data_IF_936646329428
#
_entry.id   IF_936646329428
#
_cell.length_a   1.000
_cell.length_b   1.000
_cell.length_c   1.000
_cell.angle_alpha   90.00
_cell.angle_beta   90.00
_cell.angle_gamma   90.00
#
_symmetry.space_group_name_H-M   'P 1'
#
loop_
_entity.id
_entity.type
_entity.pdbx_description
1 polymer ?
#
# COMPACT_ATOMS: atom_id res chain seq x y z
N UNK A 1 6.59 50.82 15.78
CA UNK A 1 5.78 51.19 15.40
C UNK A 1 5.72 51.90 13.60
N UNK A 2 4.98 51.15 13.16
CA UNK A 2 4.54 51.91 11.64
C UNK A 2 3.30 50.98 11.22
N UNK A 3 2.49 52.17 11.06
CA UNK A 3 1.02 51.46 10.28
C UNK A 3 0.73 51.28 9.31
N UNK A 4 0.34 50.20 8.51
CA UNK A 4 -0.19 50.55 6.76
C UNK A 4 -1.80 49.86 7.02
N UNK A 5 -3.01 50.61 7.52
CA UNK A 5 -4.08 49.98 6.55
C UNK A 5 -4.40 50.30 5.34
N UNK A 6 -5.01 49.35 4.75
CA UNK A 6 -5.81 49.52 3.71
C UNK A 6 -7.09 49.04 3.15
N UNK A 7 -7.75 49.98 2.24
CA UNK A 7 -9.28 49.75 2.79
C UNK A 7 -9.87 48.96 1.83
N UNK A 8 -11.33 48.50 2.57
CA UNK A 8 -12.59 47.49 1.53
C UNK A 8 -12.37 47.96 0.00
N UNK A 9 -13.03 46.87 -0.54
CA UNK A 9 -13.67 47.00 -1.86
C UNK A 9 -14.85 46.32 -1.51
N UNK A 10 -16.16 46.86 -1.37
CA UNK A 10 -17.23 45.82 -1.58
C UNK A 10 -17.85 45.77 -3.22
N UNK A 11 -17.84 44.66 -3.85
CA UNK A 11 -18.74 44.83 -4.65
C UNK A 11 -19.84 43.79 -4.98
N UNK A 12 -20.73 43.69 -5.53
CA UNK A 12 -22.44 43.31 -5.50
C UNK A 12 -22.48 42.71 -6.43
N UNK A 13 -23.73 41.94 -5.84
CA UNK A 13 -25.09 41.54 -6.71
C UNK A 13 -25.01 41.08 -7.65
N UNK A 14 -25.11 39.88 -8.11
CA UNK A 14 -26.43 39.60 -9.74
C UNK A 14 -26.47 38.49 -9.19
N UNK A 15 -28.09 37.66 -8.97
CA UNK A 15 -29.19 37.70 -9.39
C UNK A 15 -29.12 36.90 -11.01
N UNK A 16 -30.06 35.36 -10.60
CA UNK A 16 -31.17 35.17 -11.91
C UNK A 16 -30.32 34.31 -13.14
N UNK A 17 -30.63 33.20 -13.31
CA UNK A 17 -31.25 32.20 -14.15
C UNK A 17 -31.23 31.39 -14.01
N UNK A 18 -32.67 30.40 -13.60
CA UNK A 18 -33.88 30.33 -14.31
C UNK A 18 -34.14 28.08 -14.86
N UNK A 19 -34.87 27.36 -14.09
CA UNK A 19 -34.88 26.11 -15.22
C UNK A 19 -35.20 26.08 -15.81
N UNK A 20 -34.70 24.94 -16.56
CA UNK A 20 -34.91 24.08 -17.63
C UNK A 20 -34.35 23.14 -17.88
N UNK A 21 -34.58 21.88 -18.13
CA UNK A 21 -36.06 21.03 -18.61
C UNK A 21 -35.77 19.81 -18.77
N UNK A 22 -36.87 18.60 -18.53
CA UNK A 22 -37.29 17.87 -19.03
C UNK A 22 -35.87 17.20 -20.32
N UNK A 23 -35.28 15.90 -20.02
CA UNK A 23 -35.09 14.76 -20.75
C UNK A 23 -35.43 13.14 -20.74
N UNK A 24 -36.34 12.99 -21.63
CA UNK A 24 -37.05 12.28 -21.26
C UNK A 24 -36.33 10.56 -21.49
N UNK A 25 -36.99 10.06 -20.50
CA UNK A 25 -36.24 8.58 -20.56
C UNK A 25 -36.46 7.66 -21.62
N UNK A 26 -35.35 6.97 -22.09
CA UNK A 26 -35.86 5.71 -23.52
C UNK A 26 -36.51 5.12 -23.00
N UNK A 27 -36.98 4.63 -23.88
CA UNK A 27 -38.36 3.34 -23.22
C UNK A 27 -36.94 1.99 -23.48
N UNK A 28 -37.58 1.29 -22.81
CA UNK A 28 -37.08 -0.23 -22.33
C UNK A 28 -37.08 -1.15 -23.81
N UNK A 29 -36.39 -1.54 -24.62
CA UNK A 29 -36.11 -2.70 -25.25
C UNK A 29 -36.57 -3.92 -24.82
N UNK A 30 -37.51 -4.83 -24.94
CA UNK A 30 -37.59 -5.86 -24.69
C UNK A 30 -37.22 -7.10 -25.24
N UNK A 31 -36.39 -7.81 -24.12
CA UNK A 31 -35.48 -8.64 -24.26
C UNK A 31 -36.05 -9.93 -24.52
N UNK A 32 -35.53 -10.76 -25.81
CA UNK A 32 -36.13 -12.11 -25.96
C UNK A 32 -36.09 -13.14 -25.22
N UNK A 33 -36.94 -13.65 -24.88
CA UNK A 33 -37.34 -14.81 -24.68
C UNK A 33 -35.95 -16.12 -24.67
N UNK A 34 -35.87 -16.56 -24.26
CA UNK A 34 -34.94 -17.42 -24.21
C UNK A 34 -35.31 -18.97 -23.63
N UNK A 35 -35.83 -19.69 -24.76
CA UNK A 35 -36.40 -21.13 -24.44
C UNK A 35 -35.52 -21.60 -23.11
N UNK A 36 -35.89 -22.25 -22.37
CA UNK A 36 -34.97 -22.93 -21.16
C UNK A 36 -35.11 -23.89 -22.08
N UNK A 37 -34.12 -24.76 -22.37
CA UNK A 37 -33.97 -26.56 -22.94
C UNK A 37 -33.67 -27.27 -21.48
N UNK A 38 -35.07 -27.93 -21.05
CA UNK A 38 -34.87 -28.67 -19.94
C UNK A 38 -33.54 -29.92 -20.12
N UNK A 39 -32.25 -29.59 -19.73
CA UNK A 39 -31.49 -30.98 -20.02
C UNK A 39 -31.64 -31.51 -18.66
N UNK A 40 -32.16 -32.86 -18.93
CA UNK A 40 -32.02 -34.10 -17.81
C UNK A 40 -30.83 -34.40 -16.84
N UNK A 41 -30.98 -34.46 -15.94
CA UNK A 41 -29.39 -33.95 -14.81
C UNK A 41 -29.12 -35.58 -15.11
N UNK A 42 -27.84 -35.62 -16.31
CA UNK A 42 -27.07 -37.19 -15.56
C UNK A 42 -26.80 -37.30 -14.02
N UNK A 43 -27.12 -38.13 -13.30
CA UNK A 43 -26.80 -38.31 -11.72
C UNK A 43 -25.31 -39.07 -11.76
N UNK A 44 -24.18 -37.74 -11.98
CA UNK A 44 -23.04 -38.43 -11.57
C UNK A 44 -22.56 -38.95 -10.83
N UNK A 45 -21.98 -40.21 -10.20
CA UNK A 45 -21.94 -41.13 -9.05
C UNK A 45 -21.26 -40.32 -8.22
N UNK A 46 -21.18 -39.85 -7.54
CA UNK A 46 -19.45 -38.52 -6.85
C UNK A 46 -18.85 -40.48 -5.75
N UNK A 47 -17.73 -40.35 -6.35
CA UNK A 47 -16.52 -41.13 -5.93
C UNK A 47 -16.49 -40.95 -4.56
N UNK A 48 -16.25 -41.72 -3.76
CA UNK A 48 -16.23 -41.57 -1.88
C UNK A 48 -14.43 -40.82 -2.18
N UNK A 49 -14.90 -39.44 -1.69
CA UNK A 49 -13.93 -38.28 -1.30
C UNK A 49 -13.20 -39.10 -0.46
N UNK A 50 -11.48 -39.29 -0.82
CA UNK A 50 -10.47 -39.92 -0.45
C UNK A 50 -10.68 -39.52 1.33
N UNK A 51 -10.34 -40.15 2.61
CA UNK A 51 -9.93 -39.64 3.99
C UNK A 51 -9.06 -38.74 3.54
N UNK A 52 -9.64 -37.43 4.53
CA UNK A 52 -7.86 -36.61 4.75
C UNK A 52 -7.30 -37.44 5.26
N UNK A 53 -6.03 -37.04 4.82
CA UNK A 53 -4.79 -37.69 5.48
C UNK A 53 -4.79 -36.88 6.81
N UNK A 54 -4.38 -37.66 7.87
CA UNK A 54 -4.31 -37.36 9.59
C UNK A 54 -3.36 -35.90 9.61
N UNK A 55 -3.56 -34.50 9.93
CA UNK A 55 -3.12 -33.55 10.10
C UNK A 55 -1.63 -33.74 10.61
N UNK A 56 -0.49 -33.03 9.83
CA UNK A 56 0.96 -33.35 10.23
C UNK A 56 1.05 -33.00 12.13
N UNK A 57 1.44 -33.53 12.52
CA UNK A 57 2.33 -33.74 14.01
C UNK A 57 3.43 -32.26 13.93
N UNK A 58 2.57 -31.60 15.02
CA UNK A 58 3.34 -30.55 15.67
C UNK A 58 4.43 -30.33 15.65
N UNK A 59 5.66 -29.74 15.30
CA UNK A 59 6.99 -29.62 16.02
C UNK A 59 6.70 -29.26 17.38
N UNK A 60 7.17 -29.88 18.45
CA UNK A 60 7.41 -29.70 19.90
C UNK A 60 7.82 -28.04 20.17
N UNK A 61 7.01 -27.93 21.15
CA UNK A 61 7.36 -26.18 21.43
C UNK A 61 8.43 -25.88 22.08
N UNK A 62 9.20 -25.00 21.90
CA UNK A 62 10.30 -24.57 22.13
C UNK A 62 10.43 -24.55 24.28
N UNK A 63 10.93 -24.69 24.68
CA UNK A 63 10.65 -24.73 26.56
C UNK A 63 10.47 -23.49 26.58
N UNK A 64 9.16 -22.78 27.51
CA UNK A 64 8.93 -21.52 27.49
C UNK A 64 8.21 -21.07 26.39
N UNK A 65 7.87 -21.33 25.31
CA UNK A 65 7.09 -20.98 24.41
C UNK A 65 5.46 -21.68 24.34
N UNK A 66 4.55 -20.94 24.04
CA UNK A 66 3.16 -21.78 23.53
C UNK A 66 3.16 -22.22 22.31
N UNK A 67 2.68 -22.95 21.93
CA UNK A 67 2.51 -23.37 20.20
C UNK A 67 1.70 -22.41 19.29
N UNK A 68 1.82 -22.60 18.36
CA UNK A 68 0.84 -21.78 17.39
C UNK A 68 -0.19 -21.70 17.45
N UNK A 69 -1.01 -21.12 17.29
CA UNK A 69 -2.98 -20.66 17.67
C UNK A 69 -3.21 -21.45 16.55
N UNK A 70 -4.28 -21.86 16.74
CA UNK A 70 -5.29 -22.83 15.97
C UNK A 70 -6.33 -21.84 14.65
N UNK A 71 -6.71 -22.35 14.19
CA UNK A 71 -7.72 -21.62 12.79
C UNK A 71 -8.89 -20.89 14.12
N UNK A 72 -9.45 -21.61 14.25
CA UNK A 72 -10.10 -21.37 15.47
C UNK A 72 -10.27 -20.20 16.69
N UNK A 73 -9.03 -20.18 16.78
CA UNK A 73 -8.36 -18.82 18.21
C UNK A 73 -8.26 -17.71 17.05
N UNK A 74 -7.15 -17.74 16.00
CA UNK A 74 -7.71 -16.90 15.15
C UNK A 74 -8.75 -16.40 14.75
N UNK A 75 -9.58 -16.60 14.23
CA UNK A 75 -11.26 -16.72 13.57
C UNK A 75 -11.57 -15.77 15.41
N UNK A 76 -11.75 -16.28 16.47
CA UNK A 76 -11.87 -15.47 17.41
C UNK A 76 -11.42 -14.27 17.77
N UNK A 77 -10.53 -14.27 17.67
CA UNK A 77 -9.95 -12.79 17.34
C UNK A 77 -10.13 -11.55 16.43
N UNK A 78 -11.02 -10.77 17.39
CA UNK A 78 -11.38 -9.97 16.52
C UNK A 78 -10.82 -8.51 16.13
N UNK A 79 -10.11 -8.27 17.43
CA UNK A 79 -9.07 -7.01 17.56
C UNK A 79 -8.27 -7.13 16.87
N UNK A 80 -8.09 -6.37 15.66
CA UNK A 80 -7.30 -5.94 14.51
C UNK A 80 -5.98 -5.26 15.61
N UNK A 81 -5.05 -5.21 15.27
CA UNK A 81 -3.36 -5.09 16.35
C UNK A 81 -2.88 -3.93 14.88
N UNK A 82 -2.10 -2.56 15.43
CA UNK A 82 -2.12 -1.56 14.46
C UNK A 82 -0.61 -1.92 13.41
N UNK A 83 -0.32 -2.41 12.25
CA UNK A 83 0.85 -2.24 11.54
C UNK A 83 0.96 -1.16 10.55
N UNK A 84 1.52 -0.38 10.85
CA UNK A 84 1.52 0.98 9.88
C UNK A 84 1.65 0.16 8.30
N UNK A 85 0.78 1.06 7.36
CA UNK A 85 0.69 0.30 5.93
C UNK A 85 -0.29 -1.12 5.98
N UNK A 86 -0.25 -1.53 6.64
CA UNK A 86 -0.81 -2.74 6.09
C UNK A 86 -2.14 -2.64 5.92
N UNK A 87 -3.40 -1.93 6.26
CA UNK A 87 -4.17 -1.39 5.14
C UNK A 87 -4.76 -1.35 3.67
N UNK A 88 -3.36 -0.46 3.12
CA UNK A 88 -3.14 0.00 2.26
C UNK A 88 -2.80 -1.53 1.06
N UNK A 89 -2.29 -2.56 2.00
CA UNK A 89 -1.88 -3.30 1.25
C UNK A 89 -3.14 -4.96 1.28
N UNK A 90 -3.93 -4.36 2.09
CA UNK A 90 -4.72 -5.60 2.18
C UNK A 90 -4.91 -6.53 3.14
N UNK A 91 -3.90 -6.17 3.68
CA UNK A 91 -3.66 -6.93 5.01
C UNK A 91 -4.24 -6.87 6.15
N UNK A 92 -4.55 -8.15 7.03
CA UNK A 92 -5.27 -8.13 8.16
C UNK A 92 -4.14 -8.20 9.31
N UNK A 93 -4.12 -7.76 10.12
CA UNK A 93 -2.71 -8.34 11.38
C UNK A 93 -3.39 -8.37 12.84
N UNK A 94 -3.00 -9.41 13.36
CA UNK A 94 -3.91 -10.03 14.47
C UNK A 94 -2.78 -10.57 15.70
N UNK A 95 -2.94 -10.63 16.78
CA UNK A 95 -2.13 -11.36 17.87
C UNK A 95 -3.05 -12.03 18.59
N UNK A 96 -2.64 -13.27 18.36
CA UNK A 96 -2.87 -14.28 19.34
C UNK A 96 -2.32 -14.76 20.75
N UNK A 97 -2.14 -14.41 21.76
CA UNK A 97 -1.08 -14.97 22.56
C UNK A 97 0.17 -14.08 22.53
N UNK A 98 1.40 -14.93 22.44
CA UNK A 98 2.12 -14.62 22.13
C UNK A 98 2.78 -14.50 20.23
N UNK A 99 1.41 -14.84 19.32
CA UNK A 99 1.94 -14.53 17.72
C UNK A 99 0.98 -13.54 16.95
N UNK A 100 2.25 -12.59 16.13
CA UNK A 100 1.57 -12.00 15.13
C UNK A 100 1.36 -12.52 14.31
N UNK A 101 0.51 -12.87 13.41
CA UNK A 101 -0.56 -12.91 12.52
C UNK A 101 -0.53 -11.73 11.68
N UNK A 102 0.00 -12.05 10.07
CA UNK A 102 -0.44 -11.10 8.94
C UNK A 102 -0.78 -11.89 7.68
N UNK A 103 -2.19 -11.30 7.66
CA UNK A 103 -2.98 -11.64 5.93
C UNK A 103 -2.96 -10.79 5.25
N UNK A 104 -2.26 -10.91 3.84
CA UNK A 104 -2.52 -9.97 2.90
C UNK A 104 -3.45 -10.97 1.45
N UNK A 105 -4.31 -10.47 1.33
CA UNK A 105 -5.96 -10.94 0.60
C UNK A 105 -5.89 -10.48 -0.50
N UNK A 106 -6.89 -11.10 -1.75
CA UNK A 106 -7.11 -9.98 -2.72
C UNK A 106 -5.82 -8.91 -3.30
N UNK A 107 -6.61 -7.98 -3.80
CA UNK A 107 -5.64 -7.23 -4.27
C UNK A 107 -5.70 -6.15 -3.40
N UNK A 108 -3.91 -5.77 -3.65
CA UNK A 108 -3.69 -4.36 -3.15
C UNK A 108 -4.30 -3.11 -3.62
N UNK A 109 -3.89 -1.51 -2.75
CA UNK A 109 -4.28 -0.57 -3.40
C UNK A 109 -4.03 0.08 -4.89
N UNK A 110 -2.75 -0.72 -5.42
CA UNK A 110 -2.24 -1.19 -7.02
C UNK A 110 -2.88 -2.34 -7.52
N UNK A 111 -3.79 -2.80 -7.14
CA UNK A 111 -4.55 -3.77 -8.06
C UNK A 111 -3.58 -5.42 -7.98
N UNK A 112 -2.56 -5.41 -7.88
CA UNK A 112 -1.62 -6.31 -7.38
C UNK A 112 -1.94 -7.67 -6.58
N UNK A 113 -1.37 -8.69 -7.03
CA UNK A 113 -1.82 -9.93 -6.07
C UNK A 113 -0.57 -10.25 -5.02
N UNK A 114 -0.58 -10.68 -4.01
CA UNK A 114 0.11 -11.33 -3.34
C UNK A 114 0.31 -12.55 -3.90
N UNK A 115 1.72 -12.57 -3.85
CA UNK A 115 2.81 -13.51 -4.76
C UNK A 115 4.21 -14.37 -3.83
N UNK A 116 4.05 -14.03 -2.66
CA UNK A 116 5.37 -14.45 -1.86
C UNK A 116 5.62 -13.41 -0.62
N UNK A 117 6.23 -14.12 0.66
CA UNK A 117 6.94 -13.80 1.79
C UNK A 117 8.35 -14.41 1.52
N UNK A 118 9.46 -13.73 2.00
CA UNK A 118 10.67 -13.95 2.18
C UNK A 118 10.84 -13.49 3.68
N UNK A 119 11.66 -14.11 4.14
CA UNK A 119 11.99 -13.89 6.13
C UNK A 119 13.46 -13.26 5.76
N UNK A 120 13.43 -11.98 6.38
CA UNK A 120 14.77 -11.07 6.36
C UNK A 120 15.40 -11.30 7.60
N UNK A 121 14.70 -11.58 8.73
CA UNK A 121 15.61 -10.96 10.10
C UNK A 121 14.16 -11.97 11.14
N UNK A 122 15.23 -13.19 12.14
CA UNK A 122 14.14 -13.23 12.57
C UNK A 122 13.26 -14.58 12.50
N UNK A 123 12.33 -14.85 13.06
CA UNK A 123 11.62 -16.26 12.92
C UNK A 123 12.09 -17.07 13.62
N UNK A 124 13.49 -17.73 13.86
CA UNK A 124 13.82 -18.37 14.38
C UNK A 124 13.66 -19.94 14.26
N UNK A 125 13.49 -20.53 12.62
CA UNK A 125 12.14 -21.83 12.97
C UNK A 125 11.01 -21.44 13.13
N UNK A 126 10.11 -20.70 13.91
CA UNK A 126 8.97 -20.97 14.41
C UNK A 126 7.99 -20.06 13.40
N UNK A 127 8.82 -18.90 12.52
CA UNK A 127 8.17 -18.38 11.29
C UNK A 127 7.09 -19.50 10.82
N UNK A 128 5.54 -19.36 10.33
CA UNK A 128 5.28 -20.28 9.62
C UNK A 128 4.73 -18.82 8.08
N UNK A 129 4.98 -19.37 7.01
CA UNK A 129 4.72 -18.49 5.70
C UNK A 129 3.44 -19.46 5.00
N UNK A 130 2.50 -18.91 4.63
CA UNK A 130 1.69 -19.60 3.52
C UNK A 130 1.66 -18.64 2.17
N UNK A 131 1.47 -19.43 1.22
CA UNK A 131 1.62 -19.16 0.06
C UNK A 131 0.33 -19.62 -1.42
N UNK A 132 -1.04 -18.83 -1.49
CA UNK A 132 -1.90 -19.42 -2.17
C UNK A 132 -1.98 -18.21 -3.23
N UNK A 133 -3.28 -19.07 -4.16
CA UNK A 133 -3.46 -17.62 -5.23
C UNK A 133 -4.42 -16.68 -4.24
N UNK A 134 -3.95 -15.54 -4.70
CA UNK A 134 -4.02 -14.14 -3.91
C UNK A 134 -4.25 -14.50 -2.80
N UNK A 135 -3.47 -14.85 -1.94
CA UNK A 135 -3.56 -14.92 -0.49
C UNK A 135 -1.72 -14.77 0.06
N UNK A 136 -1.06 -14.38 0.82
CA UNK A 136 0.08 -14.48 1.72
C UNK A 136 -0.48 -14.23 2.75
N UNK A 137 -0.01 -15.44 4.31
CA UNK A 137 0.05 -15.33 5.45
C UNK A 137 1.15 -15.45 6.26
N UNK A 138 1.40 -14.82 7.14
CA UNK A 138 2.59 -15.13 7.72
C UNK A 138 2.46 -15.00 9.32
N UNK A 139 2.67 -15.62 10.18
CA UNK A 139 3.03 -16.21 11.78
C UNK A 139 3.87 -15.65 11.99
N UNK A 140 4.14 -15.32 12.93
CA UNK A 140 5.68 -14.94 13.76
C UNK A 140 5.67 -14.78 15.61
N UNK A 141 6.25 -15.53 16.34
CA UNK A 141 6.53 -14.76 17.40
C UNK A 141 6.71 -13.08 17.51
N UNK A 142 6.06 -12.46 18.01
CA UNK A 142 5.87 -11.16 18.73
C UNK A 142 6.18 -11.29 19.99
N UNK A 143 7.34 -11.01 20.35
CA UNK A 143 8.28 -11.20 22.11
C UNK A 143 9.33 -10.16 22.08
N UNK A 144 8.95 -9.94 23.42
CA UNK A 144 9.95 -8.80 23.54
C UNK A 144 11.33 -9.03 23.46
N UNK A 145 12.20 -7.73 22.83
CA UNK A 145 14.30 -8.37 22.99
C UNK A 145 14.18 -9.15 21.21
N UNK A 146 13.05 -9.12 20.78
CA UNK A 146 12.98 -10.00 19.38
C UNK A 146 12.57 -8.87 18.34
N UNK A 147 13.55 -8.85 17.51
CA UNK A 147 13.26 -7.96 16.06
C UNK A 147 12.79 -9.11 14.97
N UNK A 148 11.75 -8.45 14.05
CA UNK A 148 11.66 -9.16 12.60
C UNK A 148 11.42 -8.12 11.59
N UNK A 149 11.81 -9.02 10.32
CA UNK A 149 12.15 -8.45 9.19
C UNK A 149 11.15 -9.60 8.24
N UNK A 150 10.10 -8.60 7.35
CA UNK A 150 10.00 -9.92 5.97
C UNK A 150 9.50 -8.98 5.33
N UNK A 151 9.94 -9.44 3.81
CA UNK A 151 9.48 -9.16 2.37
C UNK A 151 8.08 -9.27 2.16
N UNK A 152 7.10 -8.64 1.68
CA UNK A 152 5.82 -9.33 1.16
C UNK A 152 5.86 -8.66 0.06
N UNK A 153 5.33 -9.62 -1.22
CA UNK A 153 5.54 -9.34 -2.35
C UNK A 153 4.05 -9.73 -2.81
N UNK A 154 3.87 -8.91 -4.62
CA UNK A 154 2.85 -8.60 -5.12
C UNK A 154 3.08 -8.60 -5.86
N UNK A 155 2.75 -8.73 -7.38
CA UNK A 155 2.48 -8.84 -8.49
C UNK A 155 3.21 -7.88 -8.99
N UNK A 156 2.87 -6.70 -8.30
CA UNK A 156 3.26 -5.66 -9.05
C UNK A 156 4.08 -4.59 -8.07
N UNK A 157 4.45 -4.91 -7.05
CA UNK A 157 5.47 -3.84 -5.52
C UNK A 157 5.52 -5.14 -4.53
N UNK A 158 6.54 -4.67 -3.80
CA UNK A 158 6.95 -5.11 -2.55
C UNK A 158 6.95 -4.38 -1.35
N UNK A 159 7.11 -4.46 -0.63
CA UNK A 159 7.29 -4.19 0.71
C UNK A 159 7.63 -4.65 2.04
N UNK A 160 8.91 -4.28 2.70
CA UNK A 160 9.46 -4.68 4.20
C UNK A 160 8.52 -4.58 5.44
N UNK A 161 8.24 -5.54 5.29
CA UNK A 161 7.45 -5.66 6.94
C UNK A 161 8.41 -5.72 8.32
N UNK A 162 8.43 -4.40 8.51
CA UNK A 162 9.44 -4.41 10.08
C UNK A 162 8.86 -4.71 11.35
N UNK A 163 9.04 -5.23 12.41
CA UNK A 163 8.44 -5.58 13.23
C UNK A 163 9.75 -5.71 14.90
N UNK A 164 8.72 -4.71 15.55
CA UNK A 164 10.25 -4.80 16.68
C UNK A 164 9.67 -4.86 18.05
N UNK A 165 10.08 -5.25 19.45
CA UNK A 165 9.41 -5.23 20.47
C UNK A 165 10.62 -5.00 21.36
N UNK A 166 10.88 -3.55 21.69
CA UNK A 166 12.24 -3.55 22.61
C UNK A 166 12.27 -4.34 23.85
N UNK A 167 13.73 -4.92 24.46
CA UNK A 167 13.48 -4.85 25.96
C UNK A 167 13.33 -4.25 26.91
N UNK A 168 12.86 -4.74 28.06
CA UNK A 168 12.27 -3.44 28.86
C UNK A 168 11.30 -2.91 28.75
N UNK A 169 10.40 -2.85 27.48
CA UNK A 169 9.43 -1.97 27.18
C UNK A 169 8.06 -2.95 26.92
N UNK A 170 6.98 -2.31 27.19
CA UNK A 170 5.51 -2.76 27.22
C UNK A 170 5.23 -2.80 25.98
N UNK A 171 4.51 -3.80 25.63
CA UNK A 171 4.03 -4.36 24.48
C UNK A 171 3.45 -3.04 23.92
N UNK A 172 3.98 -2.95 22.34
CA UNK A 172 3.65 -1.59 21.59
C UNK A 172 2.57 -1.90 20.82
N UNK A 173 1.40 -0.21 21.08
CA UNK A 173 0.47 -0.39 20.26
C UNK A 173 0.22 -0.54 19.00
N UNK A 174 1.38 -0.21 18.23
CA UNK A 174 1.67 -0.65 16.84
C UNK A 174 3.00 -0.92 16.81
N UNK A 175 2.30 -2.25 16.17
CA UNK A 175 3.40 -3.53 16.53
C UNK A 175 4.81 -3.78 15.14
N UNK A 176 4.38 -3.03 14.22
CA UNK A 176 5.18 -3.35 12.88
C UNK A 176 4.74 -2.07 12.26
N UNK A 177 6.12 -1.66 11.10
CA UNK A 177 5.56 -1.28 9.76
C UNK A 177 5.73 -1.28 8.75
N UNK A 178 5.33 -1.82 7.51
CA UNK A 178 5.16 -1.93 6.00
C UNK A 178 6.51 -0.93 5.50
N UNK A 179 7.13 -0.71 5.67
CA UNK A 179 8.66 0.43 5.00
C UNK A 179 8.36 0.52 3.57
N UNK A 180 8.62 1.91 2.93
CA UNK A 180 7.49 2.31 1.70
C UNK A 180 6.27 2.18 1.48
N UNK A 181 5.23 1.55 2.05
CA UNK A 181 3.72 1.40 1.74
C UNK A 181 3.06 2.95 2.55
N UNK A 182 2.60 3.30 1.51
CA UNK A 182 1.56 4.50 1.54
C UNK A 182 0.60 4.46 2.54
N UNK A 183 1.37 4.77 4.19
CA UNK A 183 0.05 4.44 5.13
C UNK A 183 -0.33 5.23 5.31
N UNK A 184 -2.11 5.39 5.14
CA UNK A 184 -3.35 6.45 5.12
C UNK A 184 -2.70 7.78 6.73
N UNK A 185 -1.39 7.21 7.44
CA UNK A 185 -1.50 7.41 8.57
C UNK A 185 -0.01 8.65 8.47
N UNK A 186 0.91 8.00 7.46
CA UNK A 186 1.82 8.92 6.63
C UNK A 186 1.77 9.93 6.39
N UNK A 187 1.11 11.12 6.63
CA UNK A 187 0.81 12.38 6.67
C UNK A 187 1.84 12.95 6.88
N UNK A 188 3.21 13.04 6.16
CA UNK A 188 4.22 13.51 5.16
C UNK A 188 3.83 13.82 3.97
N UNK A 189 3.14 13.31 3.04
CA UNK A 189 2.74 13.90 2.02
C UNK A 189 2.37 15.31 2.26
N UNK A 190 3.33 16.06 1.96
CA UNK A 190 2.89 17.56 1.63
C UNK A 190 1.53 18.02 1.48
N UNK A 191 0.78 18.43 1.97
CA UNK A 191 -0.39 18.08 1.50
C UNK A 191 -1.13 19.30 0.91
N UNK A 192 0.16 20.85 0.95
CA UNK A 192 -0.22 21.36 -0.28
C UNK A 192 -0.17 20.43 -1.29
N UNK A 193 0.87 19.85 -1.58
CA UNK A 193 1.07 19.35 -2.92
C UNK A 193 -0.40 17.76 -3.30
N UNK A 194 -0.19 17.29 -2.24
CA UNK A 194 -1.54 16.48 -2.55
C UNK A 194 -2.46 17.43 -2.64
N UNK A 195 -2.93 18.63 -2.16
CA UNK A 195 -3.93 19.18 -2.57
C UNK A 195 -4.31 19.57 -3.97
N UNK A 196 -2.75 19.94 -4.54
CA UNK A 196 -2.25 20.47 -5.88
C UNK A 196 -2.37 19.38 -6.97
N UNK A 197 -2.01 18.38 -6.58
CA UNK A 197 -2.00 17.03 -7.69
C UNK A 197 -3.76 16.92 -7.69
N UNK A 198 -4.53 17.24 -6.81
CA UNK A 198 -6.28 16.76 -6.98
C UNK A 198 -6.46 18.22 -7.65
N UNK A 199 -6.10 19.22 -7.24
CA UNK A 199 -6.55 19.95 -8.56
C UNK A 199 -6.39 20.07 -9.62
N UNK A 200 -5.09 19.41 -10.03
CA UNK A 200 -4.70 19.28 -11.48
C UNK A 200 -5.25 18.22 -11.78
N UNK A 201 -5.85 16.95 -11.20
CA UNK A 201 -6.52 16.01 -11.37
C UNK A 201 -7.87 16.28 -12.21
N UNK A 202 -8.35 17.25 -11.01
CA UNK A 202 -10.05 17.71 -11.68
C UNK A 202 -9.82 18.54 -12.41
N UNK A 203 -8.93 19.28 -12.88
CA UNK A 203 -8.39 20.22 -13.84
C UNK A 203 -8.72 19.45 -15.40
N UNK A 204 -8.05 18.47 -15.12
CA UNK A 204 -7.60 17.43 -16.40
C UNK A 204 -8.86 16.62 -16.39
N UNK A 205 -9.51 15.86 -15.70
CA UNK A 205 -10.57 14.92 -15.79
C UNK A 205 -11.66 15.44 -16.14
N UNK A 206 -11.90 16.78 -15.50
CA UNK A 206 -13.01 17.11 -15.20
C UNK A 206 -13.89 16.91 -14.44
N UNK A 207 -13.12 16.11 -13.08
CA UNK A 207 -14.11 15.35 -11.91
C UNK A 207 -14.03 16.28 -10.99
N UNK A 208 -15.16 15.84 -9.65
CA UNK A 208 -15.32 16.92 -8.53
C UNK A 208 -14.60 16.16 -7.29
N UNK A 209 -14.32 15.25 -7.85
CA UNK A 209 -13.27 14.40 -6.53
C UNK A 209 -11.72 14.28 -6.87
N UNK A 210 -11.22 13.28 -6.20
CA UNK A 210 -9.58 12.99 -6.25
C UNK A 210 -9.78 10.79 -6.24
N UNK A 211 -10.52 10.75 -5.99
CA UNK A 211 -10.82 9.45 -5.67
C UNK A 211 -9.85 8.39 -6.98
N UNK A 212 -10.25 8.69 -7.90
CA UNK A 212 -9.74 7.92 -8.92
C UNK A 212 -8.34 8.41 -9.42
N UNK A 213 -7.99 8.88 -8.87
CA UNK A 213 -6.33 9.68 -8.99
C UNK A 213 -5.16 9.02 -8.72
N UNK A 214 -4.81 7.92 -9.72
CA UNK A 214 -3.52 7.90 -9.43
C UNK A 214 -2.47 8.41 -9.25
N UNK A 215 -1.62 8.14 -8.54
CA UNK A 215 -0.14 8.94 -8.16
C UNK A 215 0.21 9.66 -6.93
N UNK A 216 0.97 10.21 -6.31
CA UNK A 216 0.90 10.67 -5.37
C UNK A 216 2.16 11.45 -5.24
N UNK A 217 2.30 12.46 -4.00
CA UNK A 217 3.17 13.52 -4.23
C UNK A 217 4.63 13.71 -3.75
N UNK A 218 4.86 13.95 -5.05
CA UNK A 218 6.51 13.93 -5.57
C UNK A 218 6.84 15.14 -6.14
N UNK A 219 8.00 15.76 -5.04
CA UNK A 219 8.07 16.81 -4.66
C UNK A 219 9.61 17.07 -6.59
N UNK A 220 9.85 15.87 -6.50
CA UNK A 220 10.84 16.19 -7.76
C UNK A 220 10.12 16.49 -9.16
N UNK A 221 8.98 15.89 -9.05
CA UNK A 221 7.81 16.11 -10.30
C UNK A 221 6.85 17.44 -10.43
N UNK A 222 6.88 18.13 -8.72
CA UNK A 222 6.46 19.33 -8.53
C UNK A 222 7.43 20.17 -9.12
N UNK A 223 8.51 20.19 -8.55
CA UNK A 223 9.73 21.10 -9.08
C UNK A 223 10.01 21.19 -10.44
N UNK A 224 9.73 19.85 -11.52
CA UNK A 224 10.22 19.63 -12.87
C UNK A 224 8.59 20.44 -13.57
N UNK A 225 7.65 20.15 -12.82
CA UNK A 225 6.17 20.28 -14.06
C UNK A 225 5.00 20.99 -12.88
N UNK A 226 5.35 21.59 -12.09
CA UNK A 226 4.16 22.20 -10.99
C UNK A 226 3.43 23.07 -11.67
N UNK A 227 3.89 23.90 -13.00
CA UNK A 227 2.50 24.14 -13.91
C UNK A 227 2.15 23.83 -14.70
N UNK A 228 2.37 22.61 -15.24
CA UNK A 228 1.96 21.71 -16.43
C UNK A 228 1.16 20.56 -15.76
N UNK A 229 -0.16 20.53 -15.85
CA UNK A 229 -1.26 19.64 -14.61
C UNK A 229 -0.81 18.21 -15.23
N UNK A 230 -1.21 18.53 -16.62
CA UNK A 230 -1.07 17.41 -17.09
C UNK A 230 0.40 16.07 -17.14
N UNK A 231 1.22 16.99 -17.59
CA UNK A 231 2.81 16.43 -17.13
C UNK A 231 2.98 16.16 -15.70
N UNK A 232 2.28 16.54 -14.90
CA UNK A 232 3.13 16.62 -13.50
C UNK A 232 1.83 15.25 -12.98
N UNK A 233 0.83 15.05 -13.16
CA UNK A 233 0.28 14.02 -13.24
C UNK A 233 0.50 12.61 -13.76
N UNK A 234 0.89 12.91 -15.00
CA UNK A 234 2.20 11.67 -15.66
C UNK A 234 3.36 11.60 -14.79
N UNK A 235 3.74 12.33 -14.64
CA UNK A 235 5.04 12.19 -13.75
C UNK A 235 4.69 11.67 -12.17
N UNK A 236 3.77 11.63 -11.55
CA UNK A 236 3.64 11.75 -10.24
C UNK A 236 2.38 10.29 -10.35
N UNK A 237 2.25 9.67 -11.76
CA UNK A 237 1.54 7.84 -11.78
C UNK A 237 3.34 7.14 -12.57
N UNK A 238 4.42 7.43 -12.41
CA UNK A 238 5.62 7.01 -13.23
C UNK A 238 5.68 6.56 -14.40
N UNK A 239 4.84 7.95 -15.48
CA UNK A 239 5.01 7.34 -17.08
C UNK A 239 6.40 7.91 -17.23
N UNK A 240 6.88 6.85 -18.50
CA UNK A 240 8.33 7.14 -18.54
C UNK A 240 8.65 8.30 -19.48
N UNK A 241 7.65 8.85 -20.21
CA UNK A 241 7.42 10.19 -20.82
C UNK A 241 8.11 11.38 -20.04
N UNK A 242 7.22 11.25 -19.05
CA UNK A 242 7.17 12.46 -17.92
C UNK A 242 8.27 12.59 -16.88
N UNK A 243 9.48 11.50 -16.96
CA UNK A 243 10.10 11.62 -15.90
C UNK A 243 10.79 12.92 -15.30
N UNK A 244 10.77 13.00 -13.76
CA UNK A 244 11.52 14.69 -13.56
C UNK A 244 12.57 15.09 -13.30
N UNK A 245 13.23 16.00 -13.91
CA UNK A 245 14.65 16.78 -13.61
C UNK A 245 14.73 16.49 -12.56
N UNK A 246 16.03 16.16 -12.24
CA UNK A 246 17.12 16.05 -11.22
C UNK A 246 17.84 16.87 -11.20
N UNK A 247 18.01 18.05 -9.75
CA UNK A 247 19.22 18.46 -9.20
C UNK A 247 20.92 18.37 -9.88
N UNK A 248 21.41 18.93 -9.78
CA UNK A 248 22.53 18.62 -10.01
C UNK A 248 23.22 17.79 -8.78
N UNK A 249 24.00 16.73 -9.48
CA UNK A 249 24.30 15.73 -8.38
C UNK A 249 23.57 14.55 -7.57
N UNK A 250 22.18 14.71 -8.49
CA UNK A 250 21.00 13.80 -8.52
C UNK A 250 20.78 13.47 -9.77
N UNK A 251 20.30 11.54 -9.51
CA UNK A 251 20.28 10.94 -11.11
C UNK A 251 18.30 10.62 -10.58
N UNK A 252 17.78 10.47 -11.62
CA UNK A 252 16.62 8.89 -11.96
C UNK A 252 17.11 8.22 -11.67
N UNK A 253 16.40 7.34 -10.82
CA UNK A 253 16.73 5.79 -10.63
C UNK A 253 16.04 5.11 -11.44
N UNK A 254 15.39 5.30 -12.52
CA UNK A 254 14.00 4.57 -13.21
C UNK A 254 12.70 4.60 -12.60
N UNK A 255 12.56 5.21 -11.37
CA UNK A 255 11.52 4.66 -10.67
C UNK A 255 10.56 5.75 -10.28
N UNK A 256 10.85 7.16 -11.19
CA UNK A 256 10.75 8.59 -10.93
C UNK A 256 10.66 9.71 -9.96
N UNK A 257 11.82 9.05 -9.49
CA UNK A 257 11.95 10.01 -7.62
C UNK A 257 13.81 10.19 -8.39
N UNK A 258 14.32 11.42 -7.81
CA UNK A 258 15.57 11.94 -8.16
C UNK A 258 16.26 11.25 -6.87
N UNK A 259 17.16 10.64 -6.58
CA UNK A 259 18.44 10.12 -5.75
C UNK A 259 19.73 10.78 -5.93
N UNK A 260 19.88 11.15 -4.74
CA UNK A 260 21.48 12.16 -4.36
C UNK A 260 22.63 10.76 -5.06
N UNK A 261 23.38 11.17 -5.50
CA UNK A 261 24.70 10.53 -6.32
C UNK A 261 25.41 9.90 -5.23
N UNK A 262 26.22 9.85 -5.08
CA UNK A 262 27.21 9.09 -4.17
C UNK A 262 27.98 8.61 -4.43
N UNK A 263 29.89 7.88 -3.50
CA UNK A 263 30.69 7.27 -4.39
C UNK A 263 31.99 8.36 -4.49
N UNK A 264 32.92 7.53 -5.27
CA UNK A 264 34.13 8.44 -5.32
C UNK A 264 33.87 10.03 -5.93
N UNK A 265 34.38 10.98 -5.38
CA UNK A 265 34.37 12.27 -5.59
C UNK A 265 33.05 12.56 -5.85
N UNK A 266 31.87 12.06 -4.92
CA UNK A 266 30.83 12.71 -4.80
C UNK A 266 30.10 13.16 -3.50
N UNK A 267 29.31 13.52 -2.93
CA UNK A 267 28.93 13.75 -1.56
C UNK A 267 28.84 12.55 -0.97
N UNK A 268 28.82 12.48 0.18
CA UNK A 268 28.31 11.30 1.53
C UNK A 268 26.81 11.42 1.40
N UNK A 269 26.37 10.00 1.59
CA UNK A 269 25.12 10.09 2.19
C UNK A 269 24.54 10.71 3.28
N UNK A 270 23.51 11.28 3.80
CA UNK A 270 22.73 12.12 4.11
C UNK A 270 22.70 10.80 5.60
N UNK A 271 22.49 10.60 7.38
CA UNK A 271 22.30 10.24 8.06
C UNK A 271 21.56 9.36 7.52
N UNK A 272 21.81 7.84 8.25
CA UNK A 272 20.74 6.65 7.91
C UNK A 272 20.60 6.80 6.48
N UNK A 273 21.45 6.72 5.70
CA UNK A 273 21.32 6.04 4.57
C UNK A 273 22.69 6.00 3.66
N UNK A 274 22.94 4.79 3.19
CA UNK A 274 24.09 3.93 2.33
C UNK A 274 24.04 4.14 0.84
N UNK A 275 25.16 4.66 0.32
CA UNK A 275 25.60 4.25 -1.05
C UNK A 275 25.33 3.09 -1.19
N UNK A 276 24.59 3.20 -2.48
CA UNK A 276 24.12 1.65 -3.33
C UNK A 276 24.24 1.41 -4.83
N UNK A 277 24.74 0.46 -5.69
CA UNK A 277 24.90 0.77 -6.76
C UNK A 277 23.65 0.56 -7.22
N UNK A 278 23.04 1.25 -7.92
CA UNK A 278 21.33 0.67 -8.94
C UNK A 278 21.59 0.32 -10.84
N UNK A 279 23.21 0.16 -10.79
CA UNK A 279 23.39 -0.08 -12.32
C UNK A 279 23.51 0.56 -13.30
N UNK A 280 22.83 1.75 -12.82
CA UNK A 280 22.90 3.01 -13.34
C UNK A 280 23.84 4.31 -12.63
N UNK A 281 25.02 3.69 -12.00
CA UNK A 281 25.57 4.32 -10.48
C UNK A 281 25.18 4.60 -9.63
N UNK A 282 26.29 4.59 -8.27
CA UNK A 282 25.93 4.96 -7.24
C UNK A 282 24.62 5.69 -6.30
N UNK A 283 23.81 5.47 -5.52
CA UNK A 283 22.73 6.40 -5.10
C UNK A 283 22.94 6.51 -3.40
N UNK A 284 22.59 6.96 -2.97
CA UNK A 284 22.10 7.43 -1.31
C UNK A 284 20.59 6.92 -1.20
N UNK A 285 20.42 5.66 -0.53
CA UNK A 285 19.50 5.20 -0.63
C UNK A 285 19.29 4.89 1.30
N UNK A 286 17.73 5.14 1.82
CA UNK A 286 17.51 5.29 3.42
C UNK A 286 17.68 3.61 3.99
N UNK A 287 18.31 3.61 4.91
CA UNK A 287 18.68 2.45 5.12
C UNK A 287 17.35 1.93 6.43
#
# INVERSE_FOLDING_TARGET
>A
MRNVVLLLAIVALGACNKPDADQSKPAAKPAPETTASAAKPLATETAPTPAAPPPPTSLPARPGRSLAPTLAEWNAQQKEVTVKGSSALNCETKIVREYLRVSCRGKNDSGGTPTSIVIQKGGHGEAITYVGPGITSLVVPFVEGIDFAADFSWTDKSHKLVVSWPRGNKQPAVVGVFEGAKSPIDGTSDAALAEKLCNCHRKVTKENSCESMIGGPNVDCDRTYGNDCETLLECSRGEPGAWPRCQPGWVNAGIGFCFQQCGDGKAACPANHTCEDIGNGNVCVAN
#
